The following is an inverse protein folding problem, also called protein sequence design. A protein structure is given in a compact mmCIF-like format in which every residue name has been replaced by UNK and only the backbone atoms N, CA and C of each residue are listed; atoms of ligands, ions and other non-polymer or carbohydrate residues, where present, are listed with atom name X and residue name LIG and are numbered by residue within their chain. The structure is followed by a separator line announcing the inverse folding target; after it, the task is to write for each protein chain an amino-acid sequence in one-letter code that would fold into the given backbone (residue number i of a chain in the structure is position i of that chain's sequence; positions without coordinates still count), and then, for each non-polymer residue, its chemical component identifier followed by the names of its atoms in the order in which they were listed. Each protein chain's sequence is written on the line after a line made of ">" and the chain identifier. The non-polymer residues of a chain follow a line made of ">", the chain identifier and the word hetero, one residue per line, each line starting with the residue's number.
data_IF_315169566544
#
_entry.id   IF_315169566544
#
_cell.length_a   1.000
_cell.length_b   1.000
_cell.length_c   1.000
_cell.angle_alpha   90.00
_cell.angle_beta   90.00
_cell.angle_gamma   90.00
#
_symmetry.space_group_name_H-M   'P 1'
#
loop_
_entity.id
_entity.type
_entity.pdbx_description
1 polymer ?
#
# COMPACT_ATOMS: atom_id res chain seq x y z
N UNK A 1 -43.57 32.20 -22.39
CA UNK A 1 -42.82 30.70 -23.15
C UNK A 1 -41.74 30.87 -23.11
N UNK A 2 -40.92 30.61 -23.21
CA UNK A 2 -39.23 29.99 -23.65
C UNK A 2 -38.60 29.58 -22.54
N UNK A 3 -38.46 28.11 -22.48
CA UNK A 3 -37.08 27.06 -21.90
C UNK A 3 -36.20 27.24 -21.15
N UNK A 4 -36.17 26.81 -20.20
CA UNK A 4 -35.35 26.10 -19.27
C UNK A 4 -33.82 25.61 -19.46
N UNK A 5 -33.02 26.54 -19.22
CA UNK A 5 -31.35 25.56 -18.89
C UNK A 5 -31.10 24.51 -19.86
N UNK A 6 -29.75 24.56 -20.35
CA UNK A 6 -29.24 23.12 -20.30
C UNK A 6 -27.77 23.72 -19.80
N UNK A 7 -27.39 23.53 -18.49
CA UNK A 7 -26.11 23.13 -17.69
C UNK A 7 -25.73 22.27 -17.96
N UNK A 8 -24.57 22.43 -19.22
CA UNK A 8 -23.83 20.69 -19.09
C UNK A 8 -23.19 20.52 -17.80
N UNK A 9 -23.33 19.10 -17.17
CA UNK A 9 -22.72 18.66 -15.97
C UNK A 9 -21.80 18.52 -16.05
N UNK A 10 -20.67 18.73 -15.25
CA UNK A 10 -19.04 19.05 -14.90
C UNK A 10 -18.80 17.37 -15.62
N UNK A 11 -18.15 17.27 -16.56
CA UNK A 11 -17.42 16.39 -17.09
C UNK A 11 -16.46 15.81 -15.77
N UNK A 12 -17.26 14.69 -15.74
CA UNK A 12 -16.07 14.08 -14.56
C UNK A 12 -15.02 13.49 -14.37
N UNK A 13 -13.85 14.75 -13.97
CA UNK A 13 -12.84 14.83 -13.78
C UNK A 13 -12.48 13.40 -13.03
N UNK A 14 -11.50 12.52 -13.29
CA UNK A 14 -11.05 11.30 -12.54
C UNK A 14 -10.68 12.22 -11.59
N UNK A 15 -11.28 11.68 -10.24
CA UNK A 15 -10.60 12.31 -8.76
C UNK A 15 -9.71 11.33 -9.01
N UNK A 16 -8.11 12.28 -8.84
CA UNK A 16 -7.14 11.84 -8.37
C UNK A 16 -7.33 10.66 -6.91
N UNK A 17 -6.58 9.88 -7.21
CA UNK A 17 -6.77 9.04 -6.14
C UNK A 17 -6.28 9.28 -4.67
N UNK A 18 -7.41 9.56 -4.07
CA UNK A 18 -6.97 10.42 -2.33
C UNK A 18 -5.73 9.83 -2.36
N UNK A 19 -4.91 10.43 -1.77
CA UNK A 19 -3.22 10.36 -0.95
C UNK A 19 -3.88 9.22 0.08
N UNK A 20 -3.93 8.04 -0.37
CA UNK A 20 -3.86 7.08 0.98
C UNK A 20 -2.87 7.50 1.96
N UNK A 21 -3.13 8.18 2.73
CA UNK A 21 -1.92 8.25 4.31
C UNK A 21 -1.92 7.02 5.13
N UNK A 22 -1.32 5.85 4.52
CA UNK A 22 -0.98 5.26 5.27
C UNK A 22 -0.15 4.71 6.53
N UNK A 23 -0.25 4.50 7.64
CA UNK A 23 -0.17 4.17 8.90
C UNK A 23 1.00 3.75 9.25
N UNK A 24 2.35 4.11 9.00
CA UNK A 24 3.82 3.47 9.27
C UNK A 24 3.83 2.93 10.89
N UNK A 25 3.72 1.24 11.26
CA UNK A 25 3.95 1.07 12.31
C UNK A 25 5.59 -0.20 12.77
N UNK A 26 5.20 -0.96 13.76
CA UNK A 26 6.05 -2.02 14.37
C UNK A 26 5.45 -2.94 14.29
N UNK A 27 5.92 -4.00 13.93
CA UNK A 27 5.00 -5.83 14.06
C UNK A 27 6.35 -6.74 14.52
N UNK A 28 5.90 -7.44 15.24
CA UNK A 28 7.26 -9.00 15.70
C UNK A 28 6.73 -10.11 14.83
N UNK A 29 7.59 -10.11 14.32
CA UNK A 29 7.34 -11.95 13.02
C UNK A 29 8.24 -12.65 13.56
N UNK A 30 8.00 -13.75 13.17
CA UNK A 30 8.64 -15.09 13.73
C UNK A 30 9.82 -15.44 12.55
N UNK A 31 11.20 -15.42 12.83
CA UNK A 31 11.55 -16.15 11.72
C UNK A 31 12.10 -17.43 11.83
N UNK A 32 11.12 -18.09 10.53
CA UNK A 32 11.16 -19.36 10.66
C UNK A 32 12.19 -20.24 10.61
N UNK A 33 13.83 -19.54 10.50
CA UNK A 33 14.57 -20.02 10.24
C UNK A 33 15.34 -20.82 11.40
N UNK A 34 15.29 -19.30 12.37
CA UNK A 34 16.06 -19.17 13.82
C UNK A 34 14.67 -19.82 14.53
N UNK A 35 13.31 -19.53 14.90
CA UNK A 35 12.49 -19.67 15.90
C UNK A 35 12.02 -18.67 16.43
N UNK A 36 13.35 -16.72 16.49
CA UNK A 36 13.12 -15.69 17.29
C UNK A 36 12.12 -14.93 16.41
N UNK A 37 11.96 -14.01 17.36
CA UNK A 37 10.70 -12.89 17.31
C UNK A 37 11.97 -11.79 16.95
N UNK A 38 11.13 -11.45 15.23
CA UNK A 38 12.38 -10.17 15.03
C UNK A 38 11.22 -8.64 14.67
N UNK A 39 11.57 -7.76 14.89
CA UNK A 39 11.10 -7.08 14.94
C UNK A 39 11.04 -6.23 13.55
N UNK A 40 9.61 -5.98 12.88
CA UNK A 40 9.71 -5.25 11.60
C UNK A 40 9.17 -4.29 11.03
N UNK A 41 9.59 -3.18 10.43
CA UNK A 41 8.52 -2.22 9.65
C UNK A 41 7.45 -2.34 9.23
N UNK A 42 6.21 -1.31 9.50
CA UNK A 42 4.98 -2.29 8.50
C UNK A 42 4.25 -0.96 7.92
N UNK A 43 3.49 -0.94 6.97
CA UNK A 43 3.03 -0.01 6.34
C UNK A 43 1.40 -0.76 6.43
N UNK A 44 0.24 -0.37 7.27
CA UNK A 44 -0.87 -0.85 7.22
C UNK A 44 -1.65 -0.17 6.09
N UNK A 45 -2.21 -1.08 5.52
CA UNK A 45 -3.03 -0.72 4.59
C UNK A 45 -4.48 -1.43 4.29
N UNK A 46 -5.51 -1.25 4.62
CA UNK A 46 -6.97 -2.37 4.89
C UNK A 46 -7.34 -2.03 3.42
N UNK A 47 -6.53 -1.53 2.65
CA UNK A 47 -7.15 -2.18 1.35
C UNK A 47 -6.71 -3.05 0.76
N UNK A 48 -5.43 -3.39 1.33
CA UNK A 48 -5.04 -4.22 0.32
C UNK A 48 -5.34 -5.87 0.00
N UNK A 49 -5.65 -6.69 -0.74
CA UNK A 49 -5.45 -8.16 -0.80
C UNK A 49 -4.48 -8.92 -0.14
N UNK A 50 -3.16 -8.70 -0.41
CA UNK A 50 -2.17 -9.10 -0.34
C UNK A 50 -0.87 -8.27 0.42
N UNK A 51 0.11 -9.04 1.42
CA UNK A 51 0.96 -8.43 2.34
C UNK A 51 2.03 -8.36 1.24
N UNK A 52 2.90 -7.31 0.89
CA UNK A 52 4.04 -7.03 0.18
C UNK A 52 5.34 -6.67 0.99
N UNK A 53 6.30 -7.68 1.11
CA UNK A 53 7.38 -7.56 1.73
C UNK A 53 8.94 -7.47 0.72
N UNK A 54 9.47 -6.82 1.24
CA UNK A 54 10.86 -5.93 0.70
C UNK A 54 11.93 -7.72 0.24
N UNK A 55 12.37 -7.51 -0.63
CA UNK A 55 13.40 -9.07 -1.29
C UNK A 55 14.29 -8.77 -0.21
N UNK A 56 15.03 -8.53 0.73
CA UNK A 56 15.54 -8.59 1.42
C UNK A 56 15.15 -9.16 2.65
N UNK A 57 14.04 -8.53 3.35
CA UNK A 57 13.01 -8.91 4.37
C UNK A 57 13.00 -10.51 4.20
N UNK A 58 12.13 -10.53 2.86
CA UNK A 58 11.61 -12.10 2.40
C UNK A 58 12.71 -13.13 2.18
N UNK A 59 13.99 -13.27 1.48
CA UNK A 59 15.38 -14.12 1.84
C UNK A 59 15.16 -13.95 3.11
N UNK A 60 15.89 -12.83 4.25
CA UNK A 60 15.99 -12.90 5.59
C UNK A 60 14.75 -13.87 6.66
N UNK A 61 13.82 -14.05 5.83
CA UNK A 61 12.73 -14.93 6.67
C UNK A 61 12.34 -16.22 6.37
N UNK A 62 13.23 -16.55 4.69
CA UNK A 62 13.36 -17.91 3.97
C UNK A 62 11.62 -18.05 3.57
N UNK A 63 11.09 -16.59 3.16
CA UNK A 63 9.63 -16.69 2.37
C UNK A 63 9.75 -16.99 0.86
N UNK A 64 8.84 -17.63 0.41
CA UNK A 64 8.58 -18.11 -0.97
C UNK A 64 8.19 -16.98 -1.97
N UNK A 65 8.46 -16.38 -2.55
CA UNK A 65 8.14 -15.65 -3.81
C UNK A 65 7.31 -16.32 -4.29
N UNK A 66 6.08 -15.53 -4.61
CA UNK A 66 5.29 -16.10 -5.56
C UNK A 66 4.76 -15.29 -6.92
N UNK A 67 4.96 -14.01 -6.10
CA UNK A 67 5.22 -12.36 -7.38
C UNK A 67 6.35 -11.75 -7.01
N UNK A 68 6.94 -10.87 -8.16
CA UNK A 68 8.16 -9.67 -7.76
C UNK A 68 7.19 -8.84 -8.67
N UNK A 69 6.75 -7.59 -7.62
CA UNK A 69 5.72 -6.04 -8.29
C UNK A 69 7.08 -5.27 -7.83
N UNK A 70 7.43 -3.77 -8.43
CA UNK A 70 7.82 -2.92 -7.94
C UNK A 70 6.67 -1.79 -7.77
N UNK A 71 7.20 -2.10 -6.22
CA UNK A 71 6.50 -0.74 -5.69
C UNK A 71 6.86 0.75 -5.31
N UNK A 72 6.31 1.47 -5.76
CA UNK A 72 7.18 2.91 -5.83
C UNK A 72 5.55 3.86 -4.72
N UNK A 73 6.92 3.51 -3.94
CA UNK A 73 6.08 4.62 -1.99
C UNK A 73 6.52 5.74 -2.22
N UNK A 74 5.88 6.44 -2.11
CA UNK A 74 5.84 7.71 -1.92
C UNK A 74 5.91 8.28 0.11
N UNK A 75 6.55 7.77 0.63
CA UNK A 75 7.18 7.81 1.92
C UNK A 75 7.60 9.14 2.15
N UNK A 76 7.18 9.92 3.66
CA UNK A 76 7.58 11.26 3.83
C UNK A 76 8.92 11.50 3.27
N UNK A 77 9.54 12.88 2.38
CA UNK A 77 10.47 12.95 1.77
C UNK A 77 11.38 13.58 3.62
N UNK A 78 12.30 13.11 3.97
CA UNK A 78 13.14 14.38 4.85
C UNK A 78 13.99 15.34 4.50
#
# INVERSE_FOLDING_TARGET
>A
MNQVGNQKEPENVPQRPSSAILPLGQMTVVNPRTGDLKRVHVLLYSGAELSFVDERLAQELALRAIEKVKLSLNTFRQ
#
